data_IF_516097491210
#
_entry.id   IF_516097491210
#
_cell.length_a   1.000
_cell.length_b   1.000
_cell.length_c   1.000
_cell.angle_alpha   90.00
_cell.angle_beta   90.00
_cell.angle_gamma   90.00
#
_symmetry.space_group_name_H-M   'P 1'
#
loop_
_entity.id
_entity.type
_entity.pdbx_description
1 polymer ?
#
# COMPACT_ATOMS: atom_id res chain seq x y z
N UNK A 1 1.61 25.64 -5.52
CA UNK A 1 2.84 24.85 -6.34
C UNK A 1 2.27 24.58 -7.19
N UNK A 2 2.73 24.47 -8.94
CA UNK A 2 2.54 24.44 -10.03
C UNK A 2 2.11 22.45 -10.08
N UNK A 3 1.37 21.88 -10.39
CA UNK A 3 0.88 20.27 -10.41
C UNK A 3 2.12 20.09 -11.26
N UNK A 4 2.51 19.75 -11.66
CA UNK A 4 3.43 19.79 -12.86
C UNK A 4 5.10 19.47 -12.17
N UNK A 5 5.21 20.81 -11.18
CA UNK A 5 6.40 20.09 -10.42
C UNK A 5 6.21 19.07 -9.34
N UNK A 6 4.76 18.75 -9.15
CA UNK A 6 4.31 17.68 -8.10
C UNK A 6 4.89 16.14 -8.90
N UNK A 7 3.97 15.98 -9.89
CA UNK A 7 4.40 14.95 -10.63
C UNK A 7 6.55 14.97 -10.85
N UNK A 8 6.86 15.59 -11.38
CA UNK A 8 8.19 15.80 -11.63
C UNK A 8 9.37 15.28 -9.87
N UNK A 9 8.41 15.47 -9.32
CA UNK A 9 8.94 15.15 -8.26
C UNK A 9 8.93 13.70 -7.78
N UNK A 10 7.97 13.36 -8.11
CA UNK A 10 7.12 11.97 -7.57
C UNK A 10 8.31 11.15 -8.58
N UNK A 11 8.11 11.61 -9.77
CA UNK A 11 8.86 10.73 -10.90
C UNK A 11 10.05 10.20 -10.55
N UNK A 12 11.33 11.59 -9.99
CA UNK A 12 12.27 11.52 -9.39
C UNK A 12 12.87 10.71 -8.23
N UNK A 13 11.48 11.21 -7.13
CA UNK A 13 11.67 10.26 -6.01
C UNK A 13 11.53 8.39 -6.20
N UNK A 14 10.64 8.37 -7.36
CA UNK A 14 10.26 7.11 -7.73
C UNK A 14 11.49 6.49 -8.51
N UNK A 15 12.01 6.97 -9.17
CA UNK A 15 13.09 6.93 -10.14
C UNK A 15 14.87 6.53 -8.99
N UNK A 16 14.62 7.11 -8.21
CA UNK A 16 16.16 7.38 -7.23
C UNK A 16 15.64 6.31 -6.32
N UNK A 17 14.67 6.19 -5.66
CA UNK A 17 14.51 4.92 -5.28
C UNK A 17 14.67 3.62 -5.88
N UNK A 18 14.08 3.67 -6.94
CA UNK A 18 14.01 2.06 -7.76
C UNK A 18 15.28 1.51 -8.19
N UNK A 19 16.16 2.75 -8.65
CA UNK A 19 17.76 2.71 -8.84
C UNK A 19 18.58 2.23 -7.69
N UNK A 20 18.13 2.78 -6.38
CA UNK A 20 18.61 2.43 -4.92
C UNK A 20 18.49 0.72 -4.68
N UNK A 21 16.85 0.73 -5.09
CA UNK A 21 16.73 -0.72 -4.56
C UNK A 21 17.51 -1.85 -5.83
N UNK A 22 17.84 -1.71 -7.09
CA UNK A 22 18.11 -2.35 -7.86
C UNK A 22 19.16 -2.64 -7.72
N UNK A 23 20.61 -1.36 -6.68
CA UNK A 23 22.07 -1.21 -6.51
C UNK A 23 21.88 -2.21 -5.44
N UNK A 24 20.87 -2.53 -4.48
CA UNK A 24 21.05 -2.85 -3.42
C UNK A 24 22.74 -4.17 -3.41
N UNK A 25 22.41 -5.00 -4.07
CA UNK A 25 23.63 -6.10 -4.36
C UNK A 25 25.08 -5.22 -3.99
N UNK A 26 24.92 -3.94 -4.63
CA UNK A 26 26.71 -3.49 -4.58
C UNK A 26 26.55 -2.38 -3.55
N UNK A 27 25.23 -2.20 -2.44
CA UNK A 27 25.57 -1.45 -0.98
C UNK A 27 26.85 -1.80 0.15
N UNK A 28 27.42 -1.18 0.63
CA UNK A 28 27.95 -0.64 1.46
C UNK A 28 27.89 -2.18 2.53
N UNK A 29 29.27 -3.13 3.14
CA UNK A 29 28.33 -3.82 4.12
C UNK A 29 27.71 -3.42 5.17
N UNK A 30 27.85 -2.43 5.62
CA UNK A 30 27.54 -2.31 6.96
C UNK A 30 25.62 -1.94 6.66
N UNK A 31 25.46 -1.69 5.20
CA UNK A 31 24.15 -1.63 5.31
C UNK A 31 23.48 -2.83 4.64
N UNK A 32 24.25 -3.96 4.42
CA UNK A 32 23.82 -5.37 3.73
C UNK A 32 22.95 -6.50 4.87
N UNK A 33 23.06 -5.53 6.26
CA UNK A 33 22.27 -6.49 7.16
C UNK A 33 20.76 -7.00 7.04
N UNK A 34 20.84 -8.14 6.97
CA UNK A 34 19.31 -8.76 6.38
C UNK A 34 17.85 -7.59 7.14
N UNK A 35 17.77 -6.91 8.20
CA UNK A 35 17.05 -6.17 8.55
C UNK A 35 16.97 -4.89 8.42
N UNK A 36 18.02 -4.22 7.65
CA UNK A 36 18.13 -3.05 6.79
C UNK A 36 17.48 -3.08 5.69
N UNK A 37 17.73 -3.62 4.85
CA UNK A 37 17.56 -4.36 3.80
C UNK A 37 15.79 -4.42 3.44
N UNK A 38 15.15 -5.83 4.11
CA UNK A 38 13.94 -5.79 4.86
C UNK A 38 12.84 -4.33 4.94
N UNK A 39 13.61 -3.52 5.66
CA UNK A 39 13.09 -2.18 5.87
C UNK A 39 12.99 -0.99 5.13
N UNK A 40 14.20 -1.16 4.31
CA UNK A 40 13.80 -0.48 2.94
C UNK A 40 13.38 -0.34 1.99
N UNK A 41 12.96 -1.76 1.73
CA UNK A 41 12.07 -2.36 0.68
C UNK A 41 10.73 -2.24 1.15
N UNK A 42 10.66 -2.50 2.32
CA UNK A 42 9.33 -2.07 3.13
C UNK A 42 8.95 -0.95 3.00
N UNK A 43 9.66 0.76 3.37
CA UNK A 43 9.19 1.87 2.70
C UNK A 43 9.02 2.26 1.56
N UNK A 44 10.07 1.36 0.11
CA UNK A 44 9.95 2.07 -0.39
C UNK A 44 8.84 1.39 -1.54
N UNK A 45 8.38 0.29 -1.05
CA UNK A 45 7.08 -0.21 -1.71
C UNK A 45 5.68 0.58 -1.08
N UNK A 46 6.14 0.79 0.28
CA UNK A 46 5.02 1.94 1.13
C UNK A 46 4.72 3.03 0.36
N UNK A 47 6.16 3.57 0.01
CA UNK A 47 5.99 5.14 -0.57
C UNK A 47 5.55 5.21 -2.09
N UNK A 48 6.31 4.42 -2.69
CA UNK A 48 5.52 4.60 -4.49
C UNK A 48 4.37 3.69 -4.41
N UNK A 49 4.03 2.85 -4.23
CA UNK A 49 3.10 1.98 -4.60
C UNK A 49 1.35 2.61 -3.51
N UNK A 50 1.56 3.01 -2.60
CA UNK A 50 0.51 3.35 -1.73
C UNK A 50 0.47 4.93 -2.08
N UNK A 51 1.55 5.61 -1.15
CA UNK A 51 1.67 7.09 -1.11
C UNK A 51 1.52 8.08 -1.66
N UNK A 52 2.30 7.58 -3.45
CA UNK A 52 2.54 8.51 -4.38
C UNK A 52 1.46 7.83 -4.89
N UNK A 53 1.28 6.78 -5.28
CA UNK A 53 -0.41 6.64 -5.93
C UNK A 53 -1.11 7.35 -5.20
N UNK A 54 -1.15 7.23 -4.55
CA UNK A 54 -2.76 8.07 -3.45
C UNK A 54 -2.15 9.56 -3.95
N UNK A 55 -1.56 10.20 -3.90
CA UNK A 55 -0.98 11.76 -3.92
C UNK A 55 -1.30 12.20 -5.32
N UNK A 56 -0.87 11.34 -6.41
CA UNK A 56 -1.53 11.34 -8.38
C UNK A 56 -2.99 11.43 -8.07
N UNK A 57 -3.59 10.79 -7.87
CA UNK A 57 -5.01 10.63 -7.65
C UNK A 57 -5.60 11.86 -7.37
N UNK A 58 -5.17 12.41 -6.17
CA UNK A 58 -5.46 13.79 -5.31
C UNK A 58 -5.00 15.11 -6.09
N UNK A 59 -3.95 15.19 -7.19
CA UNK A 59 -3.44 16.46 -7.45
C UNK A 59 -3.86 16.11 -9.30
N UNK A 60 -4.68 15.07 -9.28
CA UNK A 60 -5.50 14.76 -10.88
C UNK A 60 -6.90 15.00 -10.64
N UNK A 61 -7.19 15.74 -9.55
CA UNK A 61 -8.91 15.72 -9.35
C UNK A 61 -9.63 14.38 -9.47
N UNK A 62 -8.81 13.19 -9.36
CA UNK A 62 -9.70 11.86 -9.34
C UNK A 62 -10.16 11.73 -11.12
N UNK A 63 -8.43 11.51 -11.73
CA UNK A 63 -8.64 11.85 -13.11
C UNK A 63 -8.67 10.30 -13.47
N UNK A 64 -9.42 9.40 -14.48
CA UNK A 64 -9.30 7.92 -14.70
C UNK A 64 -8.24 7.13 -15.13
N UNK A 65 -7.38 7.65 -15.55
CA UNK A 65 -6.10 6.83 -15.95
C UNK A 65 -5.27 7.02 -14.09
N UNK A 66 -5.44 7.90 -13.58
CA UNK A 66 -4.56 7.70 -12.19
C UNK A 66 -5.00 7.03 -10.86
N UNK A 67 -6.85 6.57 -11.28
CA UNK A 67 -7.76 5.56 -10.47
C UNK A 67 -7.05 4.32 -11.02
N UNK A 68 -6.96 3.83 -12.30
CA UNK A 68 -6.65 2.89 -12.98
C UNK A 68 -5.32 2.68 -12.48
N UNK A 69 -4.28 3.81 -12.27
CA UNK A 69 -3.15 3.54 -12.05
C UNK A 69 -3.15 2.88 -10.61
N UNK A 70 -3.96 3.48 -9.62
CA UNK A 70 -3.66 3.25 -7.91
C UNK A 70 -4.08 1.57 -7.66
N UNK A 71 -5.71 1.49 -8.93
CA UNK A 71 -6.25 0.14 -8.56
C UNK A 71 -4.57 -0.60 -8.20
N UNK A 72 -4.42 -0.85 -10.21
CA UNK A 72 -3.02 -1.54 -10.02
C UNK A 72 -1.78 -1.46 -9.21
N UNK A 73 -1.59 -0.83 -8.32
CA UNK A 73 -0.53 -0.46 -7.86
C UNK A 73 -1.19 -1.38 -5.88
N UNK A 74 -1.93 -1.23 -5.89
CA UNK A 74 -3.09 -1.81 -4.78
C UNK A 74 -3.08 -2.77 -4.83
N UNK A 75 -3.42 -3.32 -6.23
CA UNK A 75 -3.21 -5.34 -6.03
C UNK A 75 -1.65 -5.50 -6.83
N UNK A 76 -0.86 -4.80 -7.21
CA UNK A 76 0.52 -5.26 -6.98
C UNK A 76 0.97 -5.69 -5.22
N UNK A 77 0.72 -4.42 -4.02
CA UNK A 77 0.97 -4.37 -2.87
C UNK A 77 0.32 -5.78 -2.00
N UNK A 78 -0.77 -5.76 -2.68
CA UNK A 78 -1.35 -7.22 -1.91
C UNK A 78 -1.05 -8.53 -2.65
N UNK A 79 -0.08 -8.67 -3.49
CA UNK A 79 0.20 -9.68 -4.17
C UNK A 79 1.91 -9.53 -3.48
N UNK A 80 2.43 -8.86 -2.76
CA UNK A 80 3.93 -9.06 -2.60
C UNK A 80 3.80 -9.09 -0.83
N UNK A 81 3.21 -8.46 -0.22
CA UNK A 81 2.43 -8.46 1.08
C UNK A 81 1.41 -9.59 1.51
N UNK A 82 1.59 -9.99 3.48
CA UNK A 82 0.65 -10.10 4.17
C UNK A 82 -0.52 -9.72 4.11
N UNK A 83 -1.71 -9.82 3.86
CA UNK A 83 -3.05 -9.49 3.76
C UNK A 83 -3.21 -8.35 4.87
N UNK A 84 -2.79 -8.89 6.26
CA UNK A 84 -3.13 -7.53 7.35
C UNK A 84 -1.92 -6.70 7.41
N UNK A 85 -0.74 -6.98 6.93
CA UNK A 85 0.32 -5.62 6.60
C UNK A 85 -0.24 -4.65 5.15
N UNK A 86 -1.02 -5.46 4.13
CA UNK A 86 -1.40 -4.52 3.02
C UNK A 86 -2.23 -3.59 3.41
N UNK A 87 -3.55 -4.44 3.88
CA UNK A 87 -4.56 -3.34 4.70
C UNK A 87 -4.42 -2.31 5.60
N UNK A 88 -3.11 -2.46 6.92
CA UNK A 88 -2.32 -1.41 7.39
C UNK A 88 -1.84 -0.19 6.93
N UNK A 89 -0.93 -0.78 6.08
CA UNK A 89 -0.45 0.46 5.35
C UNK A 89 -0.79 0.72 4.27
N UNK A 90 -2.13 0.08 3.41
CA UNK A 90 -3.22 1.19 2.97
C UNK A 90 -3.81 2.17 3.62
N UNK A 91 -4.60 1.82 4.80
CA UNK A 91 -5.19 3.14 5.28
C UNK A 91 -4.08 4.21 5.92
N UNK A 92 -3.22 3.51 6.75
CA UNK A 92 -2.31 5.15 6.84
C UNK A 92 -1.53 5.22 5.49
N UNK A 93 -0.87 4.90 4.11
CA UNK A 93 -0.82 5.54 3.08
C UNK A 93 -1.93 6.68 2.75
N UNK A 94 -3.17 6.44 2.60
CA UNK A 94 -3.92 7.08 2.04
C UNK A 94 -4.42 7.98 2.92
N UNK A 95 -4.35 8.29 4.55
CA UNK A 95 -4.16 9.02 5.45
C UNK A 95 -3.91 9.98 5.41
N UNK A 96 -2.10 9.79 5.11
CA UNK A 96 -0.99 10.44 5.19
C UNK A 96 -0.95 11.52 3.88
N UNK A 97 -1.70 10.16 2.71
CA UNK A 97 -1.73 11.63 1.28
C UNK A 97 -2.34 12.56 1.71
N UNK A 98 -3.69 12.36 2.11
CA UNK A 98 -4.64 13.38 2.29
C UNK A 98 -3.66 14.54 3.34
N UNK A 99 -3.44 14.30 4.43
CA UNK A 99 -3.07 15.26 5.19
C UNK A 99 -1.69 16.01 4.52
N UNK A 100 -1.21 15.38 3.64
CA UNK A 100 0.07 16.06 2.48
C UNK A 100 -0.66 16.96 1.79
N UNK A 101 -1.78 17.02 1.03
CA UNK A 101 -1.78 16.94 0.34
C UNK A 101 -2.84 18.76 0.58
N UNK A 102 -3.65 18.12 1.58
CA UNK A 102 -4.20 19.56 2.70
C UNK A 102 -2.89 20.35 2.88
N UNK A 103 -1.76 20.26 3.62
CA UNK A 103 -0.94 20.83 3.89
C UNK A 103 -0.02 21.77 3.17
N UNK A 104 0.28 20.85 1.89
CA UNK A 104 0.97 21.63 0.79
C UNK A 104 0.61 22.46 -0.16
N UNK A 105 -1.06 22.05 -0.32
CA UNK A 105 -1.88 22.64 -1.92
C UNK A 105 -2.89 24.10 -1.24
N UNK A 106 -2.67 24.30 0.29
CA UNK A 106 -3.39 25.80 0.26
C UNK A 106 -4.69 25.28 0.13
N UNK A 107 -5.71 26.20 1.05
CA UNK A 107 -6.83 25.93 1.10
C UNK A 107 -8.19 26.78 -0.23
N UNK A 108 -7.52 26.73 -1.44
CA UNK A 108 -8.11 26.82 -2.20
C UNK A 108 -9.07 25.98 -3.37
N UNK A 109 -8.61 24.37 -2.55
CA UNK A 109 -9.64 23.53 -2.85
C UNK A 109 -11.53 23.78 -2.12
N UNK A 110 -11.11 24.65 -1.17
CA UNK A 110 -12.50 25.15 -0.57
C UNK A 110 -13.73 26.09 -1.95
N UNK A 111 -13.15 26.46 -2.72
CA UNK A 111 -14.30 26.76 -3.40
C UNK A 111 -15.24 25.63 -4.41
N UNK A 112 -14.99 24.30 -4.41
CA UNK A 112 -16.49 23.99 -5.06
C UNK A 112 -16.46 22.07 -4.03
N UNK A 113 -16.30 22.45 -2.69
CA UNK A 113 -16.75 21.71 -1.36
C UNK A 113 -17.34 20.20 -1.92
N UNK A 114 -18.64 20.34 -2.21
CA UNK A 114 -19.36 19.57 -2.89
C UNK A 114 -19.10 18.59 -3.96
N UNK A 115 -18.42 19.10 -4.55
CA UNK A 115 -17.74 17.56 -6.10
C UNK A 115 -16.76 17.41 -4.96
N UNK A 116 -15.83 17.79 -4.35
CA UNK A 116 -14.48 17.41 -4.04
C UNK A 116 -14.80 16.24 -2.72
N UNK A 117 -15.59 16.20 -2.06
CA UNK A 117 -16.39 15.50 -1.21
C UNK A 117 -16.65 14.15 -1.49
N UNK A 118 -17.42 14.50 -2.92
CA UNK A 118 -18.20 13.63 -3.58
C UNK A 118 -17.17 12.60 -4.02
N UNK A 119 -15.88 12.96 -4.71
CA UNK A 119 -15.03 12.14 -4.71
C UNK A 119 -13.89 11.46 -4.26
N UNK A 120 -14.02 12.03 -3.28
CA UNK A 120 -13.02 11.64 -1.79
C UNK A 120 -13.83 10.21 -1.58
N UNK A 121 -15.18 10.34 -1.80
CA UNK A 121 -16.17 9.42 -1.24
C UNK A 121 -16.15 7.92 -2.05
N UNK A 122 -16.39 8.53 -3.23
CA UNK A 122 -16.16 7.45 -4.26
C UNK A 122 -14.87 6.83 -4.13
N UNK A 123 -13.65 7.44 -3.85
CA UNK A 123 -12.58 7.13 -3.98
C UNK A 123 -11.88 6.03 -2.83
N UNK A 124 -12.62 6.24 -1.52
CA UNK A 124 -12.79 5.39 -0.28
C UNK A 124 -13.84 4.24 -0.42
N UNK A 125 -15.03 4.08 -1.43
CA UNK A 125 -15.89 3.10 -1.73
C UNK A 125 -15.28 2.28 -2.32
N UNK A 126 -14.47 2.88 -3.52
CA UNK A 126 -13.44 2.30 -4.63
C UNK A 126 -12.90 1.14 -4.13
N UNK A 127 -12.11 2.04 -3.34
CA UNK A 127 -10.96 1.10 -2.38
C UNK A 127 -11.31 0.35 -1.25
N UNK A 128 -12.31 0.23 -0.64
CA UNK A 128 -12.79 -0.62 0.24
C UNK A 128 -13.70 -1.74 -0.12
N UNK A 129 -14.13 -1.52 -1.49
CA UNK A 129 -14.86 -2.26 -2.21
C UNK A 129 -13.62 -3.66 -2.83
N UNK A 130 -12.37 -2.89 -3.95
CA UNK A 130 -11.09 -3.66 -3.84
C UNK A 130 -10.72 -4.34 -2.65
N UNK A 131 -10.37 -3.53 -1.59
CA UNK A 131 -9.70 -4.28 -0.40
C UNK A 131 -10.76 -5.34 -0.15
N UNK A 132 -11.88 -5.49 0.12
CA UNK A 132 -12.66 -6.28 0.30
C UNK A 132 -12.68 -7.80 -1.02
N UNK A 133 -12.69 -7.10 -2.21
CA UNK A 133 -12.21 -8.28 -3.44
C UNK A 133 -11.02 -9.06 -2.88
N UNK A 134 -9.89 -8.35 -2.85
CA UNK A 134 -8.94 -8.88 -2.63
C UNK A 134 -8.43 -9.35 -1.30
N UNK A 135 -8.94 -9.00 -0.04
CA UNK A 135 -8.58 -9.94 0.97
C UNK A 135 -9.63 -10.85 1.56
N UNK A 136 -10.53 -11.11 1.53
CA UNK A 136 -11.21 -11.91 1.83
C UNK A 136 -10.86 -12.95 1.06
N UNK A 137 -10.36 -13.63 -0.02
CA UNK A 137 -10.03 -14.98 -0.59
C UNK A 137 -8.95 -15.52 0.37
N UNK A 138 -7.79 -14.26 0.87
CA UNK A 138 -6.59 -14.78 1.71
C UNK A 138 -7.03 -14.90 3.16
N UNK A 139 -7.86 -13.85 3.68
CA UNK A 139 -8.43 -14.28 4.70
C UNK A 139 -8.60 -15.93 5.26
N UNK A 140 -9.47 -16.26 4.04
CA UNK A 140 -9.93 -17.50 3.93
C UNK A 140 -9.02 -18.71 4.33
N UNK A 141 -8.02 -18.42 2.81
CA UNK A 141 -6.80 -19.88 3.00
C UNK A 141 -6.26 -19.76 4.29
N UNK A 142 -5.85 -18.38 5.33
CA UNK A 142 -5.11 -18.50 6.16
C UNK A 142 -5.97 -19.20 7.26
N UNK A 143 -7.17 -18.84 7.80
CA UNK A 143 -8.11 -19.82 8.54
C UNK A 143 -8.33 -21.27 7.86
N UNK A 144 -8.30 -21.54 6.86
CA UNK A 144 -8.52 -23.08 6.64
C UNK A 144 -7.09 -23.62 6.81
N UNK A 145 -5.75 -22.60 6.92
CA UNK A 145 -4.48 -23.38 6.94
C UNK A 145 -4.64 -23.78 8.96
N UNK A 146 -4.76 -22.68 9.52
CA UNK A 146 -4.93 -22.42 10.73
C UNK A 146 -5.77 -23.81 11.29
N UNK A 147 -6.96 -24.26 11.09
CA UNK A 147 -7.87 -24.62 11.37
C UNK A 147 -7.04 -26.54 10.99
N UNK A 148 -6.39 -26.85 9.95
CA UNK A 148 -6.32 -27.66 9.58
C UNK A 148 -4.77 -28.30 10.44
N UNK A 149 -4.21 -26.71 11.05
CA UNK A 149 -3.07 -27.12 11.69
C UNK A 149 -2.89 -27.44 13.23
N UNK A 150 -4.40 -26.85 13.62
CA UNK A 150 -4.83 -27.46 14.93
C UNK A 150 -5.37 -28.84 14.89
N UNK A 151 -6.23 -29.05 14.06
CA UNK A 151 -6.57 -30.55 14.04
C UNK A 151 -5.47 -31.36 13.77
N UNK A 152 -4.71 -31.37 13.50
CA UNK A 152 -3.62 -32.39 13.40
C UNK A 152 -2.66 -32.22 14.48
N UNK A 153 -2.21 -31.08 15.34
CA UNK A 153 -1.90 -30.71 15.91
C UNK A 153 -2.53 -32.12 17.58
N UNK A 154 -3.70 -31.99 17.45
CA UNK A 154 -4.61 -32.29 18.68
C UNK A 154 -4.60 -34.05 18.17
N UNK A 155 -4.72 -34.51 17.55
CA UNK A 155 -4.50 -36.11 16.40
C UNK A 155 -2.84 -36.44 17.00
N UNK A 156 -2.20 -35.87 16.63
CA UNK A 156 -0.75 -36.04 17.45
C UNK A 156 -0.59 -36.38 18.86
N UNK A 157 -1.38 -35.55 20.13
CA UNK A 157 -1.49 -35.37 21.41
C UNK A 157 -2.09 -36.68 21.73
N UNK A 158 -3.50 -36.56 20.99
CA UNK A 158 -4.54 -37.80 20.90
C UNK A 158 -3.35 -39.38 20.78
N UNK A 159 -2.62 -39.45 20.01
CA UNK A 159 -1.65 -40.67 19.75
C UNK A 159 -0.49 -40.98 20.88
N UNK A 160 -0.21 -39.67 21.07
CA UNK A 160 0.91 -39.54 22.23
C UNK A 160 0.58 -39.74 23.34
N UNK A 161 -0.52 -39.62 23.73
CA UNK A 161 -1.54 -40.26 25.06
C UNK A 161 -2.01 -41.57 25.17
N UNK A 162 -1.68 -41.92 23.94
CA UNK A 162 -2.18 -43.66 24.06
C UNK A 162 -1.02 -44.32 24.21
N UNK A 163 0.38 -44.13 23.87
CA UNK A 163 1.31 -45.04 24.22
C UNK A 163 2.72 -44.59 25.57
#
# INVERSE_FOLDING_TARGET
>A
MNHLNIYNIIYHCTLVTSAILITYPLWPLRFQKKYIISLFWFVANFGILIFFSSLLVLSSNFYQLQLMSSIINLLIIATLFRWHTTLLMTIIGVFVSIEFYKYFMDEKLLVNIDSFQFKVIYFITLFSGLLIVFLRPRQEQERLVNLKNTHLGDRVLALESRN
#
